data_IF_911299317471
#
_entry.id   IF_911299317471
#
_cell.length_a   1.000
_cell.length_b   1.000
_cell.length_c   1.000
_cell.angle_alpha   90.00
_cell.angle_beta   90.00
_cell.angle_gamma   90.00
#
_symmetry.space_group_name_H-M   'P 1'
#
loop_
_entity.id
_entity.type
_entity.pdbx_description
1 polymer ?
#
# COMPACT_ATOMS: atom_id res chain seq x y z
N UNK A 1 26.79 86.93 -27.35
CA UNK A 1 25.81 86.21 -27.19
C UNK A 1 25.19 84.89 -25.98
N UNK A 2 24.52 84.70 -25.09
CA UNK A 2 24.60 83.57 -24.03
C UNK A 2 23.77 82.79 -24.80
N UNK A 3 24.04 81.57 -25.02
CA UNK A 3 23.04 80.67 -25.55
C UNK A 3 22.40 80.03 -24.45
N UNK A 4 20.56 80.02 -24.47
CA UNK A 4 19.48 79.74 -23.84
C UNK A 4 19.66 78.25 -23.97
N UNK A 5 20.40 77.07 -23.45
CA UNK A 5 19.74 75.91 -23.65
C UNK A 5 19.05 75.76 -22.59
N UNK A 6 17.69 75.06 -23.59
CA UNK A 6 16.29 74.78 -22.83
C UNK A 6 16.27 72.86 -22.14
N UNK A 7 16.67 73.14 -20.92
CA UNK A 7 16.66 72.16 -20.45
C UNK A 7 15.05 71.15 -20.29
N UNK A 8 14.67 70.24 -21.21
CA UNK A 8 13.65 69.56 -21.29
C UNK A 8 13.15 68.78 -19.88
N UNK A 9 12.41 68.72 -18.66
CA UNK A 9 11.92 68.12 -18.17
C UNK A 9 11.88 66.91 -18.60
N UNK A 10 11.94 65.63 -18.19
CA UNK A 10 11.46 64.42 -18.07
C UNK A 10 10.44 64.21 -17.21
N UNK A 11 8.91 63.91 -17.75
CA UNK A 11 8.00 64.19 -16.17
C UNK A 11 8.19 62.53 -16.18
N UNK A 12 8.61 62.19 -15.08
CA UNK A 12 8.36 61.08 -14.19
C UNK A 12 6.75 61.00 -13.88
N UNK A 13 6.42 59.96 -14.60
CA UNK A 13 4.95 59.38 -14.55
C UNK A 13 4.97 58.15 -13.27
N UNK A 14 4.39 59.09 -11.93
CA UNK A 14 4.90 57.91 -11.06
C UNK A 14 3.11 56.94 -10.88
N UNK A 15 3.38 56.22 -10.57
CA UNK A 15 1.77 55.14 -10.13
C UNK A 15 1.12 55.64 -9.47
N UNK A 16 0.28 55.90 -9.13
CA UNK A 16 -1.01 56.25 -7.86
C UNK A 16 -0.80 55.24 -6.69
N UNK A 17 -1.48 55.77 -5.83
CA UNK A 17 -2.02 55.08 -4.70
C UNK A 17 -3.36 53.47 -5.29
N UNK A 18 -3.87 54.10 -5.83
CA UNK A 18 -5.42 54.41 -6.38
C UNK A 18 -4.90 52.81 -7.66
N UNK A 19 -4.12 53.25 -8.09
CA UNK A 19 -3.34 52.20 -9.53
C UNK A 19 -2.79 51.09 -8.98
N UNK A 20 -1.91 51.31 -7.76
CA UNK A 20 -1.05 50.11 -7.41
C UNK A 20 -2.57 49.47 -6.23
N UNK A 21 -3.24 49.57 -5.64
CA UNK A 21 -4.19 48.87 -4.96
C UNK A 21 -4.96 48.62 -5.74
N UNK A 22 -5.75 49.06 -6.69
CA UNK A 22 -6.52 47.92 -7.64
C UNK A 22 -5.90 47.12 -8.11
N UNK A 23 -4.95 47.16 -8.37
CA UNK A 23 -3.61 45.88 -9.47
C UNK A 23 -3.56 44.80 -7.84
N UNK A 24 -3.45 44.97 -7.07
CA UNK A 24 -2.82 44.25 -5.59
C UNK A 24 -4.63 43.47 -5.05
N UNK A 25 -5.67 44.55 -5.87
CA UNK A 25 -7.03 44.06 -5.72
C UNK A 25 -7.18 42.26 -6.59
N UNK A 26 -6.90 43.14 -7.65
CA UNK A 26 -7.15 42.09 -8.73
C UNK A 26 -6.58 40.96 -8.58
N UNK A 27 -5.00 41.04 -8.30
CA UNK A 27 -4.09 40.24 -8.50
C UNK A 27 -4.53 39.05 -7.04
N UNK A 28 -5.15 39.51 -5.78
CA UNK A 28 -5.76 38.70 -4.66
C UNK A 28 -6.90 37.98 -5.12
N UNK A 29 -7.76 38.62 -5.60
CA UNK A 29 -8.72 37.93 -6.07
C UNK A 29 -8.34 36.84 -7.70
N UNK A 30 -7.77 36.93 -8.29
CA UNK A 30 -7.26 36.02 -9.09
C UNK A 30 -6.62 34.90 -8.26
N UNK A 31 -5.67 35.32 -7.52
CA UNK A 31 -5.09 34.28 -6.54
C UNK A 31 -6.13 33.22 -5.60
N UNK A 32 -6.85 33.86 -5.32
CA UNK A 32 -8.34 33.16 -4.44
C UNK A 32 -8.95 32.18 -4.82
N UNK A 33 -9.04 32.45 -6.02
CA UNK A 33 -9.95 31.28 -7.13
C UNK A 33 -8.89 30.17 -7.66
N UNK A 34 -7.62 30.85 -7.61
CA UNK A 34 -6.51 29.93 -8.30
C UNK A 34 -6.07 28.75 -7.26
N UNK A 35 -6.02 29.25 -6.20
CA UNK A 35 -5.29 28.11 -5.21
C UNK A 35 -6.11 27.15 -4.87
N UNK A 36 -7.42 27.06 -4.48
CA UNK A 36 -8.38 25.65 -4.04
C UNK A 36 -8.19 24.98 -5.56
N UNK A 37 -8.01 25.63 -7.06
CA UNK A 37 -8.20 24.77 -8.53
C UNK A 37 -7.03 24.13 -8.50
N UNK A 38 -5.81 24.66 -7.82
CA UNK A 38 -4.06 24.02 -8.37
C UNK A 38 -4.37 22.65 -6.85
N UNK A 39 -4.74 22.63 -5.77
CA UNK A 39 -4.96 21.83 -4.75
C UNK A 39 -5.67 20.63 -5.43
N UNK A 40 -6.83 20.75 -6.24
CA UNK A 40 -7.83 19.86 -6.47
C UNK A 40 -7.00 18.75 -7.66
N UNK A 41 -6.22 19.81 -8.66
CA UNK A 41 -5.64 19.31 -9.43
C UNK A 41 -4.49 18.16 -9.12
N UNK A 42 -3.76 18.82 -8.23
CA UNK A 42 -2.48 17.80 -7.86
C UNK A 42 -2.98 16.67 -7.17
N UNK A 43 -4.23 16.59 -6.34
CA UNK A 43 -5.18 15.45 -6.02
C UNK A 43 -4.95 14.37 -6.76
N UNK A 44 -6.11 14.91 -8.16
CA UNK A 44 -6.09 14.10 -9.11
C UNK A 44 -5.23 13.76 -9.66
N UNK A 45 -3.89 14.42 -10.14
CA UNK A 45 -2.57 14.11 -10.90
C UNK A 45 -1.77 12.80 -9.70
N UNK A 46 -2.10 12.92 -8.43
CA UNK A 46 -1.65 12.20 -7.38
C UNK A 46 -2.52 10.61 -7.75
N UNK A 47 -3.70 10.83 -7.75
CA UNK A 47 -4.64 9.76 -8.34
C UNK A 47 -4.31 9.22 -9.05
N UNK A 48 -4.09 9.64 -10.63
CA UNK A 48 -3.98 9.21 -11.25
C UNK A 48 -2.68 8.70 -11.63
N UNK A 49 -1.31 8.48 -10.79
CA UNK A 49 -0.30 8.47 -10.71
C UNK A 49 -0.43 7.21 -9.60
N UNK A 50 -1.41 6.77 -8.54
CA UNK A 50 -1.76 5.50 -7.96
C UNK A 50 -1.90 4.55 -9.05
N UNK A 51 -3.28 4.92 -10.01
CA UNK A 51 -3.66 4.26 -10.94
C UNK A 51 -2.94 3.90 -11.65
N UNK A 52 -2.14 4.07 -12.26
CA UNK A 52 -1.08 4.14 -12.78
C UNK A 52 -0.05 3.08 -12.26
N UNK A 53 -0.09 3.61 -11.05
CA UNK A 53 1.38 2.33 -10.27
C UNK A 53 0.17 0.88 -10.04
N UNK A 54 -1.12 0.79 -9.86
CA UNK A 54 -1.85 -0.42 -9.69
C UNK A 54 -1.62 -1.00 -10.70
N UNK A 55 -1.95 -0.11 -12.01
CA UNK A 55 -1.82 -1.41 -13.30
C UNK A 55 -0.71 -1.54 -13.42
N UNK A 56 0.60 -0.93 -13.21
CA UNK A 56 1.68 -1.74 -13.51
C UNK A 56 1.56 -3.14 -12.06
N UNK A 57 1.47 -3.34 -11.32
CA UNK A 57 1.29 -4.26 -10.17
C UNK A 57 0.34 -5.16 -11.09
N UNK A 58 -0.88 -4.77 -11.82
CA UNK A 58 -1.66 -5.68 -12.52
C UNK A 58 -0.80 -6.47 -13.20
N UNK A 59 -0.22 -5.80 -14.37
CA UNK A 59 0.42 -6.24 -15.51
C UNK A 59 1.71 -7.52 -15.10
N UNK A 60 1.89 -6.90 -13.64
CA UNK A 60 3.31 -7.74 -12.88
C UNK A 60 2.42 -9.05 -12.86
N UNK A 61 1.39 -8.84 -12.28
CA UNK A 61 0.64 -10.24 -11.26
C UNK A 61 0.44 -10.92 -12.98
N UNK A 62 -0.70 -10.00 -13.63
CA UNK A 62 -1.14 -11.21 -15.34
C UNK A 62 0.69 -12.06 -15.52
N UNK A 63 1.73 -11.47 -15.43
CA UNK A 63 2.79 -11.70 -16.33
C UNK A 63 3.13 -13.10 -14.67
N UNK A 64 2.89 -12.45 -13.96
CA UNK A 64 3.34 -14.07 -12.42
C UNK A 64 2.76 -15.00 -13.17
N UNK A 65 1.43 -14.90 -13.52
CA UNK A 65 0.33 -15.41 -13.67
C UNK A 65 0.54 -16.58 -14.98
N UNK A 66 0.83 -16.13 -15.97
CA UNK A 66 1.44 -16.67 -16.98
C UNK A 66 2.51 -17.75 -16.73
N UNK A 67 3.11 -17.35 -15.50
CA UNK A 67 4.50 -18.29 -15.38
C UNK A 67 4.25 -19.45 -14.34
N UNK A 68 3.17 -19.18 -13.63
CA UNK A 68 2.88 -20.14 -12.84
C UNK A 68 1.48 -20.67 -12.99
N UNK A 69 1.05 -21.21 -14.02
CA UNK A 69 0.37 -21.77 -14.62
C UNK A 69 -1.25 -21.29 -14.71
N UNK A 70 -1.37 -20.36 -14.73
CA UNK A 70 -2.71 -19.34 -14.54
C UNK A 70 -2.69 -18.73 -13.00
N UNK A 71 -2.13 -19.28 -12.00
CA UNK A 71 -2.12 -19.05 -10.26
C UNK A 71 -1.94 -17.67 -10.27
N UNK A 72 -2.55 -16.91 -9.62
CA UNK A 72 -2.09 -15.63 -8.32
C UNK A 72 -1.64 -15.92 -7.47
N UNK A 73 -0.23 -15.21 -7.13
CA UNK A 73 0.00 -15.37 -5.50
C UNK A 73 -1.23 -15.37 -4.32
N UNK A 74 -1.05 -16.69 -3.47
CA UNK A 74 -2.27 -16.70 -2.15
C UNK A 74 -1.97 -15.42 -1.53
N UNK A 75 -3.38 -15.05 -1.07
CA UNK A 75 -3.72 -13.96 -0.24
C UNK A 75 -3.78 -14.38 1.18
N UNK A 76 -4.31 -15.97 1.78
CA UNK A 76 -5.00 -16.56 2.68
C UNK A 76 -3.62 -16.10 3.96
N UNK A 77 -3.76 -15.39 4.90
CA UNK A 77 -3.05 -15.67 6.21
C UNK A 77 -2.59 -17.16 6.31
N UNK A 78 -1.24 -17.54 6.39
CA UNK A 78 -0.83 -18.84 6.46
C UNK A 78 -0.34 -18.66 7.85
N UNK A 79 -0.17 -18.99 9.09
CA UNK A 79 -0.23 -18.91 10.24
C UNK A 79 1.24 -20.59 9.71
N UNK A 80 1.98 -20.58 10.52
CA UNK A 80 2.83 -22.12 10.95
C UNK A 80 2.06 -23.28 11.12
N UNK A 81 1.99 -24.17 10.76
CA UNK A 81 1.78 -25.47 11.12
C UNK A 81 1.58 -25.73 12.66
N UNK A 82 2.01 -24.65 13.84
CA UNK A 82 2.01 -24.99 15.22
C UNK A 82 1.68 -23.64 15.11
N UNK A 83 0.85 -23.91 16.55
CA UNK A 83 -0.31 -23.08 17.11
C UNK A 83 1.06 -22.33 18.43
N UNK A 84 2.53 -21.85 18.10
CA UNK A 84 2.66 -21.42 19.37
C UNK A 84 3.81 -19.97 18.89
N UNK A 85 3.56 -19.84 17.56
CA UNK A 85 4.11 -18.52 17.23
C UNK A 85 3.03 -18.12 15.82
N UNK A 86 2.59 -16.43 16.80
CA UNK A 86 1.07 -16.19 16.44
C UNK A 86 1.41 -15.09 15.48
N UNK A 87 2.20 -15.46 14.30
CA UNK A 87 2.78 -14.95 13.30
C UNK A 87 2.62 -15.46 11.52
N UNK A 88 1.68 -14.37 11.22
CA UNK A 88 1.22 -14.82 9.76
C UNK A 88 1.83 -14.18 8.79
N UNK A 89 2.13 -14.33 7.35
CA UNK A 89 2.11 -13.57 6.47
C UNK A 89 1.56 -13.25 5.70
N UNK A 90 0.91 -11.51 5.72
CA UNK A 90 -0.14 -11.18 4.93
C UNK A 90 -0.27 -11.36 3.67
N UNK A 91 -1.30 -11.11 2.62
CA UNK A 91 -1.40 -11.34 1.41
C UNK A 91 -0.85 -10.26 0.64
N UNK A 92 -0.39 -8.61 1.48
CA UNK A 92 0.56 -7.94 1.13
C UNK A 92 1.97 -8.02 0.77
N UNK A 93 2.31 -8.78 2.22
CA UNK A 93 3.79 -9.24 1.58
C UNK A 93 3.73 -10.29 0.47
N UNK A 94 2.61 -11.33 0.30
CA UNK A 94 3.35 -12.52 -0.63
C UNK A 94 2.89 -11.57 -2.15
N UNK A 95 1.91 -10.79 -2.04
CA UNK A 95 2.20 -9.42 -3.44
C UNK A 95 3.50 -9.19 -3.42
N UNK A 96 3.89 -8.68 -2.53
CA UNK A 96 5.08 -7.96 -2.69
C UNK A 96 6.70 -9.21 -2.78
N UNK A 97 6.64 -10.33 -2.30
CA UNK A 97 7.51 -11.46 -2.52
C UNK A 97 7.46 -11.92 -4.11
N UNK A 98 5.85 -12.25 -4.19
CA UNK A 98 5.62 -12.58 -5.81
C UNK A 98 6.24 -11.79 -7.28
N UNK A 99 6.35 -10.51 -6.52
CA UNK A 99 6.45 -9.37 -7.48
C UNK A 99 7.89 -8.76 -7.68
N UNK A 100 8.72 -8.54 -6.60
CA UNK A 100 9.94 -8.43 -6.73
C UNK A 100 10.94 -9.56 -5.62
N UNK A 101 10.12 -10.31 -5.25
CA UNK A 101 10.79 -11.14 -4.72
C UNK A 101 11.47 -10.40 -3.11
N UNK A 102 11.41 -10.91 -1.99
CA UNK A 102 11.63 -10.16 -0.41
C UNK A 102 13.00 -9.57 -0.27
N UNK A 103 13.83 -10.08 -1.24
CA UNK A 103 15.31 -9.17 -1.04
C UNK A 103 15.21 -8.31 -2.49
N UNK A 104 14.22 -7.98 -3.09
CA UNK A 104 13.33 -7.47 -4.27
C UNK A 104 14.85 -7.98 -5.70
N UNK A 105 15.43 -9.40 -5.60
CA UNK A 105 16.02 -9.84 -6.29
C UNK A 105 15.11 -10.35 -7.58
N UNK A 106 14.03 -10.83 -7.54
CA UNK A 106 13.28 -11.92 -7.92
C UNK A 106 12.62 -12.51 -6.99
N UNK A 107 11.86 -13.40 -7.58
CA UNK A 107 11.03 -14.42 -6.06
C UNK A 107 11.89 -16.29 -6.77
N UNK A 108 12.20 -16.81 -5.40
CA UNK A 108 12.50 -17.73 -5.54
C UNK A 108 11.00 -19.15 -5.80
N UNK A 109 10.80 -20.13 -6.23
CA UNK A 109 9.45 -20.69 -6.61
C UNK A 109 9.71 -21.67 -5.32
N UNK A 110 10.45 -21.64 -4.47
CA UNK A 110 11.08 -22.66 -3.38
C UNK A 110 10.62 -22.07 -2.08
N UNK A 111 10.28 -20.67 -1.96
CA UNK A 111 10.40 -19.83 -0.95
C UNK A 111 8.95 -20.60 -0.08
N UNK A 112 8.87 -20.62 1.28
CA UNK A 112 7.79 -21.28 2.00
C UNK A 112 7.00 -20.16 1.66
N UNK A 113 7.33 -18.67 1.77
CA UNK A 113 6.00 -17.48 1.98
C UNK A 113 5.79 -17.31 3.24
N UNK A 114 6.51 -17.90 4.01
CA UNK A 114 6.63 -17.58 5.37
C UNK A 114 7.76 -16.89 6.19
N UNK A 115 7.32 -15.66 6.23
CA UNK A 115 8.83 -14.99 6.72
C UNK A 115 9.35 -14.74 7.81
N UNK A 116 8.79 -15.60 8.97
CA UNK A 116 9.01 -15.88 10.34
C UNK A 116 9.95 -17.34 10.51
N UNK A 117 9.23 -18.22 10.02
CA UNK A 117 10.12 -19.69 10.01
C UNK A 117 11.26 -19.98 9.30
N UNK A 118 11.17 -18.87 8.19
CA UNK A 118 12.94 -18.52 7.16
C UNK A 118 13.63 -18.08 8.30
N UNK A 119 13.73 -17.44 9.36
CA UNK A 119 14.01 -16.60 10.02
C UNK A 119 14.94 -17.86 11.91
N UNK A 120 13.35 -18.22 11.82
CA UNK A 120 13.64 -18.87 12.87
C UNK A 120 14.74 -20.79 13.00
N UNK A 121 14.77 -20.72 12.24
CA UNK A 121 15.59 -21.37 11.70
C UNK A 121 15.33 -23.15 10.82
N UNK A 122 13.82 -22.89 10.50
CA UNK A 122 13.74 -23.63 9.44
C UNK A 122 14.23 -23.76 7.99
N UNK A 123 14.65 -24.42 7.17
CA UNK A 123 15.75 -24.50 6.24
C UNK A 123 14.83 -23.85 5.03
N UNK A 124 14.28 -22.44 4.80
CA UNK A 124 13.73 -21.86 3.79
C UNK A 124 15.29 -21.05 3.60
N UNK A 125 16.18 -21.43 3.19
CA UNK A 125 17.44 -20.35 2.44
C UNK A 125 17.10 -19.37 1.16
N UNK A 126 15.89 -19.51 0.56
CA UNK A 126 15.77 -19.59 -0.75
C UNK A 126 14.97 -18.15 -0.86
N UNK A 127 14.40 -16.82 0.49
CA UNK A 127 13.95 -15.85 0.37
C UNK A 127 15.09 -14.79 0.40
N UNK A 128 16.29 -14.93 0.48
CA UNK A 128 17.26 -13.78 1.00
C UNK A 128 18.61 -13.99 0.40
N UNK A 129 19.46 -12.75 -0.16
CA UNK A 129 20.51 -12.93 -0.63
C UNK A 129 21.32 -13.18 0.38
N UNK A 130 20.88 -12.67 1.57
CA UNK A 130 21.74 -13.29 2.81
C UNK A 130 21.89 -14.66 3.72
N UNK A 131 22.43 -15.23 3.53
CA UNK A 131 22.06 -16.40 4.30
C UNK A 131 21.20 -16.56 5.77
N UNK A 132 20.37 -16.85 5.81
CA UNK A 132 19.49 -17.40 6.77
C UNK A 132 19.88 -18.37 7.79
N UNK A 133 19.57 -18.11 8.98
CA UNK A 133 20.09 -18.99 10.34
C UNK A 133 19.96 -20.52 10.15
N UNK A 134 21.17 -21.19 9.51
CA UNK A 134 20.66 -22.47 9.52
C UNK A 134 20.67 -23.29 7.89
N UNK A 135 21.03 -22.14 7.29
CA UNK A 135 20.94 -22.64 6.08
C UNK A 135 22.89 -22.65 5.05
N UNK A 136 22.93 -22.93 4.12
CA UNK A 136 24.38 -23.10 3.68
C UNK A 136 24.65 -21.90 2.54
N UNK A 137 25.57 -21.55 2.17
CA UNK A 137 26.26 -20.62 1.07
C UNK A 137 25.55 -21.38 -0.32
N UNK A 138 25.95 -22.62 -0.11
CA UNK A 138 25.23 -23.16 -1.70
C UNK A 138 23.76 -23.73 -1.95
N UNK A 139 23.32 -23.12 -0.56
CA UNK A 139 22.04 -22.72 -0.91
C UNK A 139 21.02 -21.29 -1.42
N UNK A 140 21.97 -20.56 -0.56
CA UNK A 140 21.79 -18.97 -1.58
C UNK A 140 21.97 -18.97 -3.00
N UNK A 141 23.24 -19.91 -3.32
CA UNK A 141 23.11 -19.93 -4.86
C UNK A 141 22.89 -20.19 -5.51
N UNK A 142 22.11 -21.20 -5.09
CA UNK A 142 21.05 -22.00 -6.14
C UNK A 142 19.64 -21.35 -5.57
N UNK A 143 19.32 -20.50 -4.37
CA UNK A 143 18.22 -19.74 -4.91
C UNK A 143 18.41 -18.57 -5.93
N UNK A 144 19.45 -17.89 -6.01
CA UNK A 144 19.65 -16.67 -7.12
C UNK A 144 19.33 -17.52 -8.47
N UNK A 145 20.32 -18.90 -8.66
CA UNK A 145 20.37 -19.49 -10.00
C UNK A 145 18.29 -19.45 -10.40
N UNK A 146 17.84 -20.10 -9.36
CA UNK A 146 16.69 -20.24 -10.03
C UNK A 146 15.67 -19.44 -10.28
N UNK A 147 16.10 -18.36 -9.58
CA UNK A 147 14.53 -17.05 -9.32
C UNK A 147 13.94 -16.43 -10.72
N UNK A 148 13.04 -16.34 -10.48
CA UNK A 148 11.67 -15.77 -11.68
C UNK A 148 11.79 -14.03 -11.56
N UNK A 149 11.07 -13.71 -12.12
CA UNK A 149 11.40 -12.10 -12.39
C UNK A 149 12.66 -11.78 -12.14
N UNK A 150 12.19 -9.83 -10.96
CA UNK A 150 11.21 -9.58 -11.01
C UNK A 150 10.12 -8.71 -11.66
N UNK A 151 8.79 -9.41 -11.38
CA UNK A 151 7.80 -9.17 -12.09
C UNK A 151 7.70 -7.24 -12.67
N UNK A 152 8.20 -6.76 -11.29
CA UNK A 152 7.87 -5.30 -11.00
C UNK A 152 9.29 -4.67 -11.11
N UNK A 153 9.69 -3.51 -11.76
CA UNK A 153 10.90 -2.56 -11.34
C UNK A 153 11.35 -2.23 -9.75
N UNK A 154 11.46 -2.99 -9.15
CA UNK A 154 12.24 -2.83 -7.99
C UNK A 154 12.27 -1.33 -7.63
N UNK A 155 12.41 -0.34 -8.35
CA UNK A 155 12.68 1.35 -7.96
C UNK A 155 11.37 1.54 -8.27
N UNK A 156 10.52 1.73 -8.88
CA UNK A 156 8.80 1.79 -9.11
C UNK A 156 8.10 1.29 -8.44
N UNK A 157 8.45 0.08 -8.04
CA UNK A 157 7.43 -1.19 -7.04
C UNK A 157 7.12 0.02 -5.86
N UNK A 158 8.05 1.00 -5.16
CA UNK A 158 7.68 1.48 -3.60
C UNK A 158 7.84 0.34 -2.79
N UNK A 159 8.45 -0.16 -2.66
CA UNK A 159 8.95 -1.66 -1.83
C UNK A 159 9.85 -1.13 -0.69
N UNK A 160 8.77 -1.23 0.37
CA UNK A 160 8.94 -1.51 1.69
C UNK A 160 9.45 -2.35 2.88
N UNK A 161 10.14 -2.49 3.86
CA UNK A 161 10.13 -3.60 4.56
C UNK A 161 8.68 -3.33 5.95
N UNK A 162 7.96 -3.93 6.20
CA UNK A 162 6.98 -3.67 7.28
C UNK A 162 7.86 -3.05 8.53
N UNK A 163 8.56 -3.23 9.12
CA UNK A 163 10.02 -2.57 10.17
C UNK A 163 10.41 -1.42 10.12
N UNK A 164 10.59 -0.96 8.18
CA UNK A 164 11.04 0.34 8.15
C UNK A 164 9.39 1.17 8.28
N UNK A 165 8.33 0.67 7.84
CA UNK A 165 7.01 1.73 8.19
C UNK A 165 6.50 1.69 9.55
N UNK A 166 6.47 0.71 10.23
CA UNK A 166 5.75 1.10 11.31
C UNK A 166 6.69 0.73 12.78
N UNK A 167 7.88 0.51 12.38
CA UNK A 167 8.70 0.67 13.88
C UNK A 167 9.01 2.18 14.05
N UNK A 168 8.82 2.44 15.28
CA UNK A 168 9.15 3.90 15.66
C UNK A 168 10.40 3.52 15.40
N UNK A 169 11.55 4.56 14.93
CA UNK A 169 12.82 4.69 15.12
C UNK A 169 13.48 5.17 16.28
N UNK A 170 13.23 5.16 16.80
CA UNK A 170 13.06 5.51 18.39
C UNK A 170 13.64 4.60 19.69
N UNK A 171 12.27 4.15 19.77
CA UNK A 171 11.79 2.97 20.60
C UNK A 171 11.71 1.49 20.22
N UNK A 172 11.79 1.19 18.99
CA UNK A 172 12.04 0.15 18.23
C UNK A 172 10.88 -0.88 18.15
N UNK A 173 9.40 0.15 18.57
CA UNK A 173 8.24 -0.94 19.02
C UNK A 173 7.02 -0.29 17.33
N UNK A 174 6.23 -1.36 17.00
CA UNK A 174 4.95 -1.31 16.06
C UNK A 174 6.02 -1.83 14.71
N UNK A 175 5.90 -3.44 14.98
CA UNK A 175 5.71 -4.39 13.89
C UNK A 175 4.54 -4.81 13.79
N UNK A 176 4.09 -5.32 12.75
CA UNK A 176 3.56 -6.69 12.50
C UNK A 176 3.25 -8.12 13.27
N UNK A 177 5.01 -7.94 14.17
CA UNK A 177 5.63 -8.98 14.71
C UNK A 177 5.68 -9.11 16.34
N UNK A 178 5.21 -7.85 17.11
CA UNK A 178 5.24 -7.28 17.98
C UNK A 178 4.66 -8.53 19.25
N UNK A 179 6.13 -8.95 20.02
CA UNK A 179 6.21 -9.66 20.93
C UNK A 179 7.40 -11.14 20.42
N UNK A 180 8.00 -10.16 19.44
CA UNK A 180 9.82 -10.80 18.94
C UNK A 180 10.26 -9.85 18.10
N UNK A 181 11.08 -9.25 18.70
CA UNK A 181 12.21 -8.13 18.37
C UNK A 181 12.49 -8.67 16.69
N UNK A 182 12.36 -8.34 16.05
CA UNK A 182 12.29 -7.92 14.02
C UNK A 182 13.84 -7.23 14.35
N UNK A 183 14.94 -7.53 14.55
CA UNK A 183 16.10 -7.11 13.97
C UNK A 183 16.26 -7.04 12.28
N UNK A 184 16.46 -5.93 11.31
CA UNK A 184 16.92 -5.65 10.23
C UNK A 184 17.39 -7.19 9.27
N UNK A 185 16.86 -8.34 9.64
CA UNK A 185 17.65 -9.17 8.99
C UNK A 185 16.41 -10.83 8.39
N UNK A 186 15.28 -10.26 8.42
CA UNK A 186 14.29 -10.63 8.01
C UNK A 186 13.32 -10.20 7.22
N UNK A 187 13.58 -9.83 6.06
CA UNK A 187 13.26 -9.36 4.71
C UNK A 187 12.07 -9.66 4.37
N UNK A 188 10.76 -8.93 4.75
CA UNK A 188 9.16 -9.21 4.28
C UNK A 188 8.34 -8.05 3.83
N UNK A 189 9.17 -7.29 2.43
CA UNK A 189 8.90 -6.33 1.62
C UNK A 189 6.91 -6.38 1.60
N UNK A 190 6.61 -4.92 1.78
CA UNK A 190 5.26 -4.93 1.16
C UNK A 190 5.49 -3.63 0.10
N UNK A 191 4.41 -3.86 -0.98
CA UNK A 191 4.24 -2.66 -2.29
C UNK A 191 3.93 -1.84 -1.57
N UNK A 192 4.24 -0.22 -1.44
CA UNK A 192 3.34 0.97 -1.21
C UNK A 192 2.80 1.99 -2.12
N UNK A 193 1.53 2.51 -2.03
CA UNK A 193 1.13 3.59 -2.88
C UNK A 193 2.28 4.68 -2.74
N UNK A 194 2.02 5.76 -3.76
CA UNK A 194 2.67 6.99 -4.26
C UNK A 194 2.57 8.34 -3.89
N UNK A 195 1.62 8.06 -2.41
CA UNK A 195 0.83 9.47 -1.73
C UNK A 195 2.12 9.86 -0.61
N UNK A 196 3.17 8.80 -0.44
CA UNK A 196 4.52 9.14 0.12
C UNK A 196 4.25 10.07 1.82
N UNK A 197 3.51 9.42 2.83
CA UNK A 197 3.27 10.22 3.72
C UNK A 197 3.99 9.71 5.00
N UNK A 198 5.27 8.92 4.82
CA UNK A 198 6.13 8.47 5.53
C UNK A 198 7.55 8.76 5.81
N UNK A 199 8.40 9.02 6.72
CA UNK A 199 9.79 9.24 6.29
C UNK A 199 10.50 8.01 6.92
N UNK A 200 11.28 7.21 5.96
CA UNK A 200 11.70 6.31 6.40
C UNK A 200 13.13 6.65 6.12
N UNK A 201 14.42 5.87 6.68
CA UNK A 201 15.62 5.85 6.54
C UNK A 201 16.17 4.34 5.95
N UNK A 202 17.21 4.48 4.93
CA UNK A 202 17.32 2.83 4.22
C UNK A 202 18.51 3.27 3.65
N UNK A 203 19.75 2.34 4.59
CA UNK A 203 21.04 2.63 3.82
C UNK A 203 21.34 3.90 4.28
N UNK A 204 21.00 4.84 5.41
CA UNK A 204 21.80 6.11 5.66
C UNK A 204 21.09 6.91 4.67
N UNK A 205 19.70 6.53 3.62
CA UNK A 205 19.45 7.31 2.79
C UNK A 205 17.87 7.50 3.22
N UNK A 206 17.43 9.01 3.27
CA UNK A 206 16.30 9.15 4.04
C UNK A 206 15.31 9.58 2.65
N UNK A 207 13.90 8.79 2.49
CA UNK A 207 13.19 8.30 1.57
C UNK A 207 11.57 8.91 1.94
N UNK A 208 10.64 9.01 1.08
CA UNK A 208 9.15 8.89 1.90
C UNK A 208 8.73 7.45 1.26
N UNK A 209 8.09 6.87 1.94
CA UNK A 209 7.41 5.88 1.45
C UNK A 209 5.84 6.61 1.77
N UNK A 210 5.19 5.24 0.76
CA UNK A 210 3.27 5.32 0.96
C UNK A 210 2.70 4.24 2.21
N UNK A 211 1.53 4.55 2.08
CA UNK A 211 1.06 3.06 2.79
C UNK A 211 0.72 2.14 1.80
N UNK A 212 1.21 1.02 2.86
CA UNK A 212 1.19 -0.27 2.00
C UNK A 212 -0.02 -0.55 0.88
N UNK A 213 0.21 -1.71 -0.30
CA UNK A 213 -1.22 -1.83 -1.17
C UNK A 213 -1.90 -3.42 -0.72
N UNK A 214 -2.96 -3.46 -0.07
CA UNK A 214 -3.71 -4.48 0.52
C UNK A 214 -3.78 -5.68 -0.87
N UNK A 215 -3.32 -6.82 -0.77
CA UNK A 215 -3.86 -7.75 -1.57
C UNK A 215 -4.52 -8.94 -1.00
N UNK A 216 -5.61 -9.17 -2.08
CA UNK A 216 -6.29 -10.40 -1.94
C UNK A 216 -7.11 -10.69 -2.82
N UNK A 217 -6.55 -12.66 -3.25
CA UNK A 217 -6.77 -13.10 -4.18
C UNK A 217 -8.33 -13.93 -3.66
N UNK A 218 -8.93 -13.87 -4.82
CA UNK A 218 -10.41 -14.92 -4.70
C UNK A 218 -9.80 -16.20 -4.65
N UNK A 219 -10.76 -16.68 -3.91
CA UNK A 219 -11.19 -18.38 -3.60
C UNK A 219 -12.30 -18.71 -4.48
N UNK A 220 -11.55 -19.30 -5.96
CA UNK A 220 -12.75 -19.48 -7.19
C UNK A 220 -13.61 -20.95 -7.17
N UNK A 221 -13.06 -21.48 -6.02
CA UNK A 221 -13.92 -22.67 -5.51
C UNK A 221 -14.87 -22.26 -4.31
N UNK A 222 -15.15 -20.98 -4.15
CA UNK A 222 -16.27 -20.65 -2.93
C UNK A 222 -17.24 -19.78 -3.81
N UNK A 223 -18.42 -20.20 -3.83
CA UNK A 223 -20.15 -19.35 -4.35
C UNK A 223 -20.57 -18.49 -3.36
N UNK A 224 -20.05 -18.57 -1.98
CA UNK A 224 -20.18 -17.48 -0.97
C UNK A 224 -19.81 -16.14 -1.00
N UNK A 225 -20.30 -15.49 -0.47
CA UNK A 225 -20.20 -14.04 -0.57
C UNK A 225 -20.83 -13.27 0.62
N UNK A 226 -20.48 -12.63 1.48
CA UNK A 226 -21.59 -11.86 2.59
C UNK A 226 -22.37 -10.90 1.71
N UNK A 227 -23.46 -11.06 2.51
CA UNK A 227 -24.44 -9.67 1.93
C UNK A 227 -24.30 -8.75 3.29
N UNK A 228 -24.15 -7.27 2.88
CA UNK A 228 -24.03 -6.47 3.83
C UNK A 228 -25.13 -5.43 4.33
N UNK A 229 -26.35 -6.44 4.07
CA UNK A 229 -27.60 -6.04 4.55
C UNK A 229 -27.60 -6.67 6.00
N UNK A 230 -26.68 -7.96 5.81
CA UNK A 230 -26.83 -8.73 7.05
C UNK A 230 -25.52 -9.00 7.72
N UNK A 231 -25.59 -8.70 8.63
CA UNK A 231 -24.16 -8.29 9.99
C UNK A 231 -23.82 -9.95 9.63
N UNK A 232 -24.72 -10.75 9.87
CA UNK A 232 -24.38 -12.24 10.41
C UNK A 232 -23.72 -13.12 9.47
N UNK A 233 -23.74 -12.28 8.26
CA UNK A 233 -23.34 -12.94 6.82
C UNK A 233 -21.68 -12.51 6.41
N UNK A 234 -21.65 -11.51 7.19
CA UNK A 234 -20.25 -11.16 7.36
C UNK A 234 -19.15 -11.35 8.15
N UNK A 235 -19.86 -11.64 9.28
CA UNK A 235 -18.90 -12.29 10.73
C UNK A 235 -18.76 -14.18 9.70
N UNK A 236 -19.79 -14.85 9.41
CA UNK A 236 -19.43 -16.28 8.80
C UNK A 236 -18.35 -15.97 7.97
N UNK A 237 -18.50 -14.98 7.05
CA UNK A 237 -17.73 -14.68 5.80
C UNK A 237 -16.26 -15.88 5.57
N UNK A 238 -15.59 -15.36 6.69
CA UNK A 238 -14.45 -15.70 7.16
C UNK A 238 -14.22 -17.33 7.11
N UNK A 239 -15.30 -17.77 8.81
CA UNK A 239 -15.84 -18.99 8.73
C UNK A 239 -16.04 -19.80 7.59
N UNK A 240 -16.97 -19.50 6.83
CA UNK A 240 -17.43 -20.48 5.03
C UNK A 240 -16.77 -20.41 4.24
N UNK A 241 -15.34 -19.71 4.23
CA UNK A 241 -14.42 -19.60 2.73
C UNK A 241 -14.81 -18.88 1.67
N UNK A 242 -15.54 -17.66 2.50
CA UNK A 242 -15.86 -16.66 0.85
C UNK A 242 -14.64 -16.29 -0.18
N UNK A 243 -15.66 -16.17 -1.30
CA UNK A 243 -14.53 -15.66 -2.34
C UNK A 243 -13.45 -14.66 -1.75
N UNK A 244 -13.84 -13.57 -1.27
CA UNK A 244 -12.75 -12.90 -0.41
C UNK A 244 -12.54 -13.11 1.05
N UNK A 245 -11.68 -13.08 1.29
CA UNK A 245 -11.37 -13.01 3.38
C UNK A 245 -10.80 -11.66 3.49
N UNK A 246 -11.55 -10.81 4.15
CA UNK A 246 -11.37 -10.05 4.82
C UNK A 246 -9.49 -9.74 5.60
N UNK A 247 -9.76 -11.22 6.34
CA UNK A 247 -8.56 -11.17 7.30
C UNK A 247 -7.24 -11.66 6.62
N UNK A 248 -7.14 -11.53 5.09
CA UNK A 248 -6.19 -11.74 4.81
C UNK A 248 -4.91 -11.22 5.03
N UNK A 249 -5.47 -9.63 5.43
CA UNK A 249 -4.58 -8.29 5.89
C UNK A 249 -4.77 -7.84 7.34
N UNK A 250 -5.26 -8.71 8.02
CA UNK A 250 -5.92 -8.56 9.80
C UNK A 250 -4.95 -7.72 10.34
N UNK A 251 -3.41 -8.67 10.32
CA UNK A 251 -2.14 -7.79 10.81
C UNK A 251 -1.46 -7.14 10.97
N UNK A 252 -1.53 -6.55 9.30
CA UNK A 252 -1.36 -5.50 8.94
C UNK A 252 -2.09 -3.94 9.23
N UNK A 253 -3.41 -4.27 9.36
CA UNK A 253 -4.50 -3.24 9.46
C UNK A 253 -4.34 -3.04 10.99
N UNK A 254 -4.33 -3.75 11.88
CA UNK A 254 -4.35 -3.40 13.12
C UNK A 254 -3.09 -3.01 13.63
N UNK A 255 -2.07 -2.79 12.88
CA UNK A 255 -1.05 -1.75 13.13
C UNK A 255 -1.53 -0.18 13.21
N UNK A 256 -2.37 0.39 12.92
CA UNK A 256 -2.86 1.06 12.24
C UNK A 256 -2.05 2.02 11.08
N UNK A 257 -2.23 3.49 11.16
CA UNK A 257 -1.47 3.76 9.80
C UNK A 257 -0.34 4.06 10.08
N UNK A 258 0.60 4.28 8.74
CA UNK A 258 1.94 4.64 8.65
C UNK A 258 2.32 5.65 9.30
N UNK A 259 1.12 7.17 9.06
CA UNK A 259 1.49 8.23 9.45
C UNK A 259 1.62 7.81 11.46
N UNK A 260 2.55 8.98 11.71
CA UNK A 260 3.58 9.04 13.31
C UNK A 260 2.05 8.73 14.02
N UNK A 261 2.20 7.99 14.85
CA UNK A 261 1.67 7.32 15.68
C UNK A 261 0.75 6.34 15.81
N UNK A 262 0.32 4.92 16.39
CA UNK A 262 -0.34 3.98 16.59
C UNK A 262 -1.57 3.89 17.08
N UNK A 263 -2.01 4.96 17.43
CA UNK A 263 -3.39 5.55 17.71
C UNK A 263 -4.51 5.88 16.58
N UNK A 264 -4.32 5.71 15.68
CA UNK A 264 -5.35 6.19 14.29
C UNK A 264 -5.43 4.88 13.44
N UNK A 265 -6.53 4.30 14.33
CA UNK A 265 -6.74 2.96 13.91
C UNK A 265 -7.37 3.45 11.92
N UNK A 266 -7.71 2.46 11.25
CA UNK A 266 -7.98 2.40 10.32
C UNK A 266 -9.44 1.84 10.44
N UNK A 267 -10.24 2.44 9.38
CA UNK A 267 -11.76 2.16 9.43
C UNK A 267 -12.52 0.58 9.17
N UNK A 268 -11.00 0.34 8.56
CA UNK A 268 -10.86 -1.87 8.55
C UNK A 268 -11.03 -2.36 10.06
N UNK A 269 -10.28 -1.43 11.02
CA UNK A 269 -10.20 -2.08 12.66
C UNK A 269 -11.55 -2.65 13.10
N UNK A 270 -11.14 -3.88 13.56
CA UNK A 270 -12.44 -4.73 14.54
C UNK A 270 -12.53 -3.88 15.42
N UNK A 271 -11.20 -3.12 16.54
CA UNK A 271 -11.61 -2.72 17.71
C UNK A 271 -12.36 -1.51 17.71
N UNK A 272 -13.27 -0.90 16.92
CA UNK A 272 -13.69 0.75 16.80
C UNK A 272 -15.77 0.65 17.64
N UNK A 273 -15.52 -0.49 17.42
CA UNK A 273 -17.33 -0.61 17.61
C UNK A 273 -17.46 -2.17 18.54
N UNK A 274 -18.21 -1.77 19.83
CA UNK A 274 -18.37 -2.97 20.48
C UNK A 274 -19.85 -3.82 19.97
N UNK A 275 -20.98 -3.17 18.91
CA UNK A 275 -22.09 -3.19 18.23
C UNK A 275 -22.12 -3.03 17.42
N UNK A 276 -21.12 -2.97 16.08
CA UNK A 276 -21.65 -3.11 14.48
C UNK A 276 -20.14 -3.18 13.87
N UNK A 277 -20.30 -4.13 12.53
CA UNK A 277 -18.61 -4.50 12.44
C UNK A 277 -18.25 -3.79 11.00
N UNK A 278 -17.60 -2.04 11.42
CA UNK A 278 -17.87 -1.32 10.82
C UNK A 278 -16.58 -1.71 9.65
N UNK A 279 -15.57 -2.53 10.36
CA UNK A 279 -14.34 -2.64 9.13
C UNK A 279 -14.44 -3.49 7.74
N UNK A 280 -15.06 -5.03 8.86
CA UNK A 280 -15.33 -6.26 7.48
C UNK A 280 -16.51 -5.95 6.70
N UNK A 281 -17.64 -4.77 7.30
CA UNK A 281 -18.67 -4.73 6.69
C UNK A 281 -18.42 -3.59 5.63
N UNK A 282 -17.64 -2.30 5.54
CA UNK A 282 -16.85 -1.42 4.76
C UNK A 282 -16.64 -2.31 3.62
N UNK A 283 -15.68 -2.99 3.76
CA UNK A 283 -14.50 -3.93 2.91
C UNK A 283 -15.81 -4.53 1.74
N UNK A 284 -16.70 -5.35 2.27
CA UNK A 284 -17.81 -6.40 1.79
C UNK A 284 -18.49 -4.80 0.86
N UNK A 285 -18.73 -3.90 1.33
CA UNK A 285 -19.97 -2.76 1.06
C UNK A 285 -19.36 -2.72 -0.50
N UNK A 286 -17.70 -2.15 -0.40
CA UNK A 286 -16.97 -1.79 -1.17
C UNK A 286 -16.81 -2.57 -2.60
N UNK A 287 -16.57 -3.43 -2.38
CA UNK A 287 -16.28 -4.66 -3.31
C UNK A 287 -17.00 -5.60 -3.43
N UNK A 288 -18.90 -5.02 -3.18
CA UNK A 288 -19.98 -5.48 -4.06
C UNK A 288 -19.95 -4.77 -5.13
N UNK A 289 -20.83 -5.39 -6.36
CA UNK A 289 -20.91 -5.43 -7.39
C UNK A 289 -22.60 -4.61 -7.14
N UNK A 290 -23.14 -3.34 -6.94
CA UNK A 290 -24.09 -2.97 -6.79
C UNK A 290 -25.20 -2.87 -8.04
N UNK A 291 -24.65 -3.66 -8.90
CA UNK A 291 -25.18 -3.52 -10.29
C UNK A 291 -25.89 -5.21 -10.59
N UNK A 292 -25.65 -6.24 -9.72
CA UNK A 292 -26.08 -7.24 -9.36
C UNK A 292 -27.39 -7.41 -7.97
N UNK A 293 -28.29 -7.69 -8.54
CA UNK A 293 -29.43 -6.97 -7.33
C UNK A 293 -30.12 -8.21 -7.06
N UNK A 294 -29.86 -9.84 -7.57
CA UNK A 294 -30.29 -11.11 -7.69
C UNK A 294 -29.55 -11.92 -6.16
N UNK A 295 -28.36 -11.77 -5.96
CA UNK A 295 -27.47 -12.14 -4.94
C UNK A 295 -26.44 -11.09 -4.87
N UNK A 296 -25.70 -11.26 -3.31
CA UNK A 296 -24.58 -10.07 -3.23
C UNK A 296 -23.25 -10.93 -3.73
N UNK A 297 -22.80 -10.04 -5.12
CA UNK A 297 -21.41 -10.79 -5.45
C UNK A 297 -20.30 -9.58 -5.80
N UNK A 298 -19.01 -10.03 -5.59
CA UNK A 298 -17.75 -9.09 -5.81
C UNK A 298 -17.75 -8.80 -7.69
N UNK A 299 -17.09 -7.65 -7.63
CA UNK A 299 -16.72 -6.94 -9.07
C UNK A 299 -16.36 -8.26 -9.75
N UNK A 300 -15.19 -8.72 -9.43
CA UNK A 300 -14.44 -9.91 -9.86
C UNK A 300 -14.54 -11.13 -8.95
N UNK A 301 -14.85 -12.39 -9.06
CA UNK A 301 -14.70 -13.36 -8.47
C UNK A 301 -13.51 -14.72 -8.88
N UNK A 302 -12.67 -14.36 -9.43
CA UNK A 302 -12.11 -15.53 -10.35
C UNK A 302 -10.04 -15.09 -9.86
N UNK A 303 -10.47 -13.75 -10.03
CA UNK A 303 -8.73 -12.61 -10.03
C UNK A 303 -8.59 -12.29 -8.39
N UNK A 304 -8.11 -10.92 -8.37
CA UNK A 304 -7.87 -10.35 -7.34
C UNK A 304 -8.29 -9.27 -6.89
N UNK A 305 -7.89 -8.22 -5.83
CA UNK A 305 -8.19 -7.52 -5.53
C UNK A 305 -7.19 -6.59 -4.75
N UNK A 306 -6.51 -5.05 -5.47
CA UNK A 306 -5.70 -4.38 -4.83
C UNK A 306 -6.83 -3.43 -4.30
N UNK A 307 -5.87 -2.70 -3.08
CA UNK A 307 -6.21 -1.74 -2.63
C UNK A 307 -5.02 -0.49 -1.85
N UNK A 308 -5.21 0.64 -2.40
CA UNK A 308 -4.55 1.69 -1.61
C UNK A 308 -5.45 2.63 -1.02
N UNK A 309 -4.90 3.21 0.38
CA UNK A 309 -5.51 4.06 1.31
C UNK A 309 -5.79 5.34 1.10
N UNK A 310 -5.65 5.46 -0.49
CA UNK A 310 -6.03 7.00 -0.64
C UNK A 310 -4.85 8.09 -0.50
N UNK A 311 -5.28 9.49 -0.27
CA UNK A 311 -4.77 10.18 0.18
C UNK A 311 -4.48 10.62 1.48
N UNK A 312 -5.66 9.94 2.50
CA UNK A 312 -5.72 10.23 3.82
C UNK A 312 -5.01 9.22 4.16
N UNK A 313 -4.34 8.12 3.83
CA UNK A 313 -3.75 6.94 4.40
C UNK A 313 -4.57 6.14 5.01
N UNK A 314 -5.73 6.23 5.34
CA UNK A 314 -6.59 5.32 6.48
C UNK A 314 -7.59 4.92 5.32
N UNK A 315 -7.20 3.16 5.75
CA UNK A 315 -8.30 2.56 4.87
C UNK A 315 -9.48 2.42 5.41
N UNK A 316 -10.56 2.22 4.38
CA UNK A 316 -11.84 2.36 4.31
C UNK A 316 -12.44 3.30 4.60
N UNK A 317 -11.85 4.21 3.87
CA UNK A 317 -12.63 6.00 3.45
C UNK A 317 -12.98 6.42 2.21
N UNK A 318 -13.27 7.08 1.72
CA UNK A 318 -14.10 7.17 0.67
C UNK A 318 -13.21 7.65 -0.76
N UNK A 319 -11.67 8.02 0.00
CA UNK A 319 -11.30 8.22 -1.39
C UNK A 319 -9.52 6.86 -1.56
N UNK A 320 -9.99 5.80 -1.19
CA UNK A 320 -9.40 4.65 -1.21
C UNK A 320 -9.56 4.40 -2.92
N UNK A 321 -8.81 3.71 -3.38
CA UNK A 321 -8.53 3.28 -5.03
C UNK A 321 -8.50 1.64 -4.98
N UNK A 322 -9.02 1.22 -5.88
CA UNK A 322 -9.08 -0.37 -6.51
C UNK A 322 -8.82 -0.40 -7.67
N UNK A 323 -8.40 -1.57 -8.05
CA UNK A 323 -7.40 -1.83 -9.44
C UNK A 323 -9.50 -2.38 -10.15
N UNK A 324 -10.18 -2.08 -9.59
CA UNK A 324 -11.54 -1.99 -10.94
C UNK A 324 -12.30 -1.11 -11.12
N UNK A 325 -11.86 0.41 -10.43
CA UNK A 325 -12.25 1.34 -10.42
C UNK A 325 -11.92 2.39 -11.34
#
# INVERSE_FOLDING_TARGET
MKGFTMKTKKKKIGFTIVELLTVMAVIAMLLGILLPALNLVRKLAKDTYQRAQLHSIDVGLETYSNENDGRYPESKMLGPATPATNQMTVGSQRLAEALIGRDMLGLDPNTSWDAYADRAGDASPYASTKQPKGSSQTQVENSLKRRQGPYLDATKAEAFQVGELFTDPTTGAGDVYDGITFGPGAPAPVLTDTYRVKRVVRAGKTMMAGTPILYYKANTNSLTFPDTNDTSSILNADAEAAIYNSRDNEELITLGTVTDGSSVQHLFDELGDTLTPTGRWYFYDKITNKQITSQPRPYNSTGYILMSAGFDGIFGTRDDIYNFD
#
